data_IF_255149789694
#
_entry.id   IF_255149789694
#
_cell.length_a   1.000
_cell.length_b   1.000
_cell.length_c   1.000
_cell.angle_alpha   90.00
_cell.angle_beta   90.00
_cell.angle_gamma   90.00
#
_symmetry.space_group_name_H-M   'P 1'
#
loop_
_entity.id
_entity.type
_entity.pdbx_description
1 polymer ?
#
# COMPACT_ATOMS: atom_id res chain seq x y z
N UNK A 1 20.97 38.28 25.43
CA UNK A 1 19.93 37.55 26.39
C UNK A 1 18.57 37.13 25.45
N UNK A 2 17.99 38.55 24.90
CA UNK A 2 16.67 37.95 23.62
C UNK A 2 17.20 37.78 22.38
N UNK A 3 18.51 37.99 22.08
CA UNK A 3 18.76 37.55 20.27
C UNK A 3 18.86 36.07 20.42
N UNK A 4 19.29 35.90 22.00
CA UNK A 4 19.77 33.84 21.77
C UNK A 4 18.28 33.21 22.19
N UNK A 5 17.30 33.78 22.73
CA UNK A 5 16.16 33.57 22.91
C UNK A 5 15.25 33.00 21.88
N UNK A 6 15.32 34.14 20.90
CA UNK A 6 14.63 34.21 19.37
C UNK A 6 15.24 33.14 18.39
N UNK A 7 16.80 33.03 18.80
CA UNK A 7 17.38 32.04 17.70
C UNK A 7 16.88 30.30 18.08
N UNK A 8 17.12 30.39 19.94
CA UNK A 8 16.89 29.01 20.12
C UNK A 8 15.23 28.84 19.47
N UNK A 9 14.30 29.72 19.92
CA UNK A 9 13.04 29.26 19.30
C UNK A 9 12.67 29.03 17.97
N UNK A 10 13.25 29.93 16.87
CA UNK A 10 13.46 29.93 15.40
C UNK A 10 13.94 28.44 15.28
N UNK A 11 14.89 27.52 15.95
CA UNK A 11 15.09 26.41 15.95
C UNK A 11 14.61 25.40 16.00
N UNK A 12 13.98 25.30 17.37
CA UNK A 12 13.22 24.87 17.79
C UNK A 12 11.49 24.76 16.76
N UNK A 13 10.97 25.59 16.25
CA UNK A 13 9.73 26.11 15.71
C UNK A 13 10.33 24.92 14.21
N UNK A 14 11.79 25.14 13.54
CA UNK A 14 12.19 24.59 12.68
C UNK A 14 11.84 23.11 12.64
N UNK A 15 12.42 22.33 13.88
CA UNK A 15 12.10 20.93 14.32
C UNK A 15 11.17 20.24 14.83
N UNK A 16 10.17 21.69 14.96
CA UNK A 16 8.67 20.75 15.05
C UNK A 16 7.47 20.65 13.77
N UNK A 17 8.39 20.68 12.36
CA UNK A 17 7.38 20.97 11.45
C UNK A 17 7.08 19.25 11.17
N UNK A 18 6.00 18.79 11.99
CA UNK A 18 5.80 17.16 11.22
C UNK A 18 5.10 17.93 10.06
N UNK A 19 5.66 17.18 8.84
CA UNK A 19 5.41 17.31 7.59
C UNK A 19 3.87 16.46 7.63
N UNK A 20 3.10 17.16 7.44
CA UNK A 20 1.33 16.40 6.76
C UNK A 20 1.64 15.96 5.67
N UNK A 21 2.54 14.76 5.59
CA UNK A 21 2.34 14.09 4.03
C UNK A 21 0.90 14.01 4.01
N UNK A 22 0.04 13.98 2.76
CA UNK A 22 -0.82 13.78 2.81
C UNK A 22 -0.83 12.45 1.86
N UNK A 23 -1.61 10.86 2.69
CA UNK A 23 -1.25 10.20 2.09
C UNK A 23 -1.83 9.59 0.82
N UNK A 24 -1.34 9.64 0.16
CA UNK A 24 -1.85 9.34 -1.29
C UNK A 24 -1.61 8.03 -2.06
N UNK A 25 -2.63 7.11 -2.17
CA UNK A 25 -2.56 5.83 -3.15
C UNK A 25 -2.45 5.79 -4.52
N UNK A 26 -2.29 4.96 -4.99
CA UNK A 26 -2.25 4.45 -6.49
C UNK A 26 -2.78 3.20 -7.02
N UNK A 27 -3.51 3.57 -7.84
CA UNK A 27 -4.32 2.20 -8.36
C UNK A 27 -3.13 0.69 -9.29
N UNK A 28 -3.51 -0.23 -9.26
CA UNK A 28 -2.58 -1.09 -10.21
C UNK A 28 -3.54 -1.62 -10.92
N UNK A 29 -3.48 -1.05 -12.02
CA UNK A 29 -4.15 -2.12 -13.00
C UNK A 29 -3.44 -3.04 -13.99
N UNK A 30 -4.11 -3.98 -14.33
CA UNK A 30 -3.17 -5.28 -15.58
C UNK A 30 -3.62 -5.18 -16.83
N UNK A 31 -4.41 -4.14 -17.18
CA UNK A 31 -4.95 -3.88 -18.74
C UNK A 31 -3.84 -2.82 -19.48
N UNK A 32 -2.82 -3.36 -19.68
CA UNK A 32 -1.73 -3.05 -20.68
C UNK A 32 -0.57 -4.17 -20.98
N UNK A 33 -0.12 -3.61 -22.13
CA UNK A 33 0.89 -4.82 -22.72
C UNK A 33 2.16 -4.58 -22.30
N UNK A 34 2.68 -3.44 -21.64
CA UNK A 34 4.00 -2.80 -21.75
C UNK A 34 4.00 -2.80 -20.28
N UNK A 35 3.32 -3.62 -19.18
CA UNK A 35 3.96 -3.22 -17.92
C UNK A 35 4.54 -3.69 -17.60
N UNK A 36 5.67 -2.89 -16.61
CA UNK A 36 6.62 -3.21 -15.74
C UNK A 36 6.69 -4.38 -14.61
N UNK A 37 7.59 -5.24 -14.22
CA UNK A 37 7.48 -6.26 -13.48
C UNK A 37 7.13 -5.81 -11.54
N UNK A 38 6.85 -6.85 -11.37
CA UNK A 38 5.88 -6.17 -9.81
C UNK A 38 7.09 -6.15 -8.65
N UNK A 39 7.98 -6.71 -9.39
CA UNK A 39 9.28 -5.71 -8.37
C UNK A 39 9.98 -4.49 -8.55
N UNK A 40 10.00 -4.31 -10.05
CA UNK A 40 10.02 -2.82 -10.49
C UNK A 40 8.39 -1.99 -9.94
N UNK A 41 7.29 -2.65 -10.03
CA UNK A 41 6.26 -1.49 -9.86
C UNK A 41 7.00 -1.44 -8.01
N UNK A 42 7.10 -2.01 -7.31
CA UNK A 42 7.32 -2.09 -5.66
C UNK A 42 8.31 -1.09 -5.43
N UNK A 43 9.54 -1.21 -6.22
CA UNK A 43 10.82 -0.46 -6.28
C UNK A 43 10.58 1.10 -6.82
N UNK A 44 9.46 1.62 -7.76
CA UNK A 44 8.87 2.77 -8.23
C UNK A 44 8.15 3.73 -7.15
N UNK A 45 7.10 2.72 -6.31
CA UNK A 45 6.02 2.97 -5.01
C UNK A 45 7.37 3.62 -4.09
N UNK A 46 8.29 2.52 -3.70
CA UNK A 46 9.07 3.73 -2.65
C UNK A 46 9.79 4.29 -3.03
N UNK A 47 10.29 4.72 -4.36
CA UNK A 47 10.88 5.64 -5.16
C UNK A 47 10.08 7.20 -4.79
N UNK A 48 8.70 7.30 -4.54
CA UNK A 48 8.02 7.83 -4.69
C UNK A 48 7.50 8.12 -3.13
N UNK A 49 7.86 7.78 -2.42
CA UNK A 49 7.16 7.61 -1.14
C UNK A 49 5.53 6.95 -1.14
N UNK A 50 5.11 6.81 -2.29
CA UNK A 50 3.78 5.80 -1.88
C UNK A 50 3.83 5.21 -1.41
N UNK A 51 2.66 5.01 0.02
CA UNK A 51 2.91 4.03 0.76
C UNK A 51 1.28 2.96 0.81
N UNK A 52 0.72 3.37 0.05
CA UNK A 52 -0.62 2.90 -0.64
C UNK A 52 -1.00 2.03 -1.78
N UNK A 53 -1.43 1.45 -1.93
CA UNK A 53 -1.64 0.60 -3.53
C UNK A 53 -3.08 0.16 -3.25
N UNK A 54 -3.95 0.19 -4.73
CA UNK A 54 -5.11 -0.76 -4.83
C UNK A 54 -5.23 -1.70 -6.16
N UNK A 55 -5.24 -2.67 -5.93
CA UNK A 55 -5.21 -4.50 -6.63
C UNK A 55 -6.98 -4.42 -6.79
N UNK A 56 -7.38 -4.31 -8.30
CA UNK A 56 -8.69 -5.04 -8.56
C UNK A 56 -8.74 -6.56 -8.44
N UNK A 57 -7.76 -7.43 -8.89
CA UNK A 57 -7.64 -8.56 -8.65
C UNK A 57 -6.87 -9.39 -8.28
N UNK A 58 -6.90 -10.27 -7.39
CA UNK A 58 -5.78 -10.98 -6.88
C UNK A 58 -4.92 -11.88 -8.07
N UNK A 59 -3.60 -11.23 -7.65
CA UNK A 59 -2.87 -11.77 -8.04
C UNK A 59 -1.35 -11.56 -7.49
N UNK A 60 -1.24 -13.54 -7.47
CA UNK A 60 -0.07 -13.92 -6.45
C UNK A 60 1.45 -13.22 -6.39
N UNK A 61 1.72 -13.05 -7.86
CA UNK A 61 3.22 -12.29 -8.36
C UNK A 61 2.85 -11.68 -7.75
N UNK A 62 2.06 -10.47 -8.10
CA UNK A 62 2.05 -9.07 -6.86
C UNK A 62 2.15 -9.15 -5.58
N UNK A 63 1.66 -9.55 -5.03
CA UNK A 63 1.46 -9.98 -3.63
C UNK A 63 2.65 -10.15 -2.86
N UNK A 64 3.02 -11.25 -3.28
CA UNK A 64 4.53 -11.91 -2.86
C UNK A 64 5.39 -10.83 -3.14
N UNK A 65 5.36 -9.90 -4.26
CA UNK A 65 6.30 -8.62 -4.35
C UNK A 65 6.05 -7.90 -3.82
N UNK A 66 4.91 -7.47 -2.87
CA UNK A 66 4.38 -6.44 -2.03
C UNK A 66 5.18 -7.39 -0.66
N UNK A 67 4.95 -8.96 -0.55
CA UNK A 67 5.44 -8.76 1.01
C UNK A 67 6.78 -8.48 1.28
N UNK A 68 6.41 -7.75 2.96
CA UNK A 68 7.44 -7.02 3.39
C UNK A 68 7.91 -5.76 2.85
N UNK A 69 7.38 -5.49 2.11
CA UNK A 69 7.41 -3.57 1.49
C UNK A 69 7.38 -2.76 2.37
N UNK A 70 6.49 -3.20 3.57
CA UNK A 70 5.57 -2.14 4.14
C UNK A 70 4.22 -1.01 3.27
N UNK A 71 4.47 -1.34 2.01
CA UNK A 71 3.29 -0.70 1.39
C UNK A 71 1.89 -1.44 1.68
N UNK A 72 0.96 -0.85 2.02
CA UNK A 72 -0.49 -0.94 2.78
C UNK A 72 -1.12 -1.70 1.08
N UNK A 73 -1.91 -2.72 0.87
CA UNK A 73 -2.52 -2.68 0.21
C UNK A 73 -3.91 -2.89 0.07
N UNK A 74 -5.15 -2.85 -0.88
CA UNK A 74 -6.13 -2.85 -0.51
C UNK A 74 -6.43 -3.64 -1.68
N UNK A 75 -7.47 -5.01 -1.59
CA UNK A 75 -7.35 -5.68 -2.58
C UNK A 75 -9.07 -5.91 -3.01
N UNK A 76 -8.82 -6.00 -4.05
CA UNK A 76 -10.48 -5.77 -4.54
C UNK A 76 -10.67 -7.30 -5.14
N UNK A 77 -12.62 -7.61 -4.53
CA UNK A 77 -12.73 -8.94 -5.26
C UNK A 77 -13.53 -8.42 -6.72
N UNK A 78 -13.62 -10.16 -7.81
CA UNK A 78 -13.81 -9.77 -8.87
C UNK A 78 -15.28 -9.41 -8.42
N UNK A 79 -16.19 -8.84 -9.62
CA UNK A 79 -17.27 -8.29 -9.56
C UNK A 79 -18.29 -9.82 -9.65
N UNK A 80 -17.85 -10.87 -10.51
CA UNK A 80 -18.00 -12.31 -10.68
C UNK A 80 -18.20 -13.31 -9.38
N UNK A 81 -17.61 -12.70 -8.46
CA UNK A 81 -17.17 -13.86 -7.26
C UNK A 81 -18.22 -12.94 -6.10
N UNK A 82 -18.87 -11.72 -6.39
CA UNK A 82 -19.89 -11.01 -5.22
C UNK A 82 -20.82 -11.96 -4.31
N UNK A 83 -21.56 -12.35 -5.64
CA UNK A 83 -22.89 -13.22 -5.09
C UNK A 83 -22.46 -14.45 -3.91
N UNK A 84 -21.62 -15.30 -5.10
CA UNK A 84 -21.08 -16.03 -3.90
C UNK A 84 -20.61 -15.27 -2.39
N UNK A 85 -19.59 -14.06 -2.52
CA UNK A 85 -19.25 -13.68 -1.38
C UNK A 85 -20.50 -13.52 -0.77
N UNK A 86 -21.27 -12.77 -1.07
CA UNK A 86 -22.47 -12.25 -0.37
C UNK A 86 -23.45 -13.40 0.44
N UNK A 87 -23.44 -14.44 -0.32
CA UNK A 87 -24.21 -15.78 0.33
C UNK A 87 -22.99 -17.24 1.18
N UNK A 88 -21.69 -16.73 0.70
CA UNK A 88 -21.63 -17.76 1.91
C UNK A 88 -20.16 -17.00 2.35
N UNK A 89 -20.39 -17.17 3.94
CA UNK A 89 -19.31 -16.60 5.27
C UNK A 89 -17.79 -17.32 5.05
N UNK A 90 -17.95 -18.70 4.34
CA UNK A 90 -16.51 -19.38 4.32
C UNK A 90 -15.84 -19.25 2.77
N UNK A 91 -16.38 -18.68 2.06
CA UNK A 91 -16.28 -18.29 0.87
C UNK A 91 -15.79 -16.67 1.20
N UNK A 92 -16.33 -15.99 2.23
CA UNK A 92 -15.91 -14.55 2.41
C UNK A 92 -14.46 -14.72 3.24
N UNK A 93 -14.38 -15.68 3.88
CA UNK A 93 -13.24 -15.88 4.57
C UNK A 93 -11.97 -16.94 4.35
N UNK A 94 -12.30 -17.61 2.85
CA UNK A 94 -11.41 -18.15 2.27
C UNK A 94 -10.62 -17.30 1.48
N UNK A 95 -10.93 -16.52 0.90
CA UNK A 95 -10.93 -15.26 -0.21
C UNK A 95 -9.95 -14.65 0.82
N UNK A 96 -10.46 -13.87 1.96
CA UNK A 96 -9.35 -13.17 2.95
C UNK A 96 -8.26 -14.04 3.30
N UNK A 97 -8.19 -15.39 3.62
CA UNK A 97 -7.06 -15.98 4.30
C UNK A 97 -6.32 -16.71 3.20
N UNK A 98 -6.51 -17.31 1.86
CA UNK A 98 -5.70 -18.03 1.42
C UNK A 98 -4.69 -16.98 0.51
N UNK A 99 -5.19 -15.44 0.75
CA UNK A 99 -4.02 -14.27 0.29
C UNK A 99 -3.15 -13.83 1.31
N UNK A 100 -3.62 -14.37 2.61
CA UNK A 100 -2.96 -13.65 3.66
C UNK A 100 -1.70 -15.01 4.19
N UNK A 101 -2.43 -15.99 4.19
CA UNK A 101 -1.26 -17.21 4.54
C UNK A 101 -0.10 -17.37 3.41
N UNK A 102 -0.17 -16.95 2.45
CA UNK A 102 0.49 -17.14 1.03
C UNK A 102 1.74 -15.70 1.19
N UNK A 103 1.03 -14.44 1.64
CA UNK A 103 1.58 -13.11 2.32
C UNK A 103 3.08 -13.24 3.64
N UNK A 104 2.48 -14.11 4.54
CA UNK A 104 3.37 -14.07 5.78
C UNK A 104 4.27 -14.81 5.93
N UNK A 105 4.04 -16.25 4.98
CA UNK A 105 5.04 -17.45 5.11
C UNK A 105 6.16 -17.42 4.43
N UNK A 106 7.18 -16.23 4.00
CA UNK A 106 7.76 -16.00 3.22
C UNK A 106 8.84 -14.63 4.05
#
# INVERSE_FOLDING_TARGET
MERLCVLLFTIACILSTNSCARAIGVNYGFLGDNLPTPANVVALLKSRNIQKIRIFNPNLDVLTALGGSGIEVILGVRNENLEELASDAIAAADGSTSTFHHINHQ
#
